data_IF_946527061859
#
_entry.id   IF_946527061859
#
_cell.length_a   1.000
_cell.length_b   1.000
_cell.length_c   1.000
_cell.angle_alpha   90.00
_cell.angle_beta   90.00
_cell.angle_gamma   90.00
#
_symmetry.space_group_name_H-M   'P 1'
#
loop_
_entity.id
_entity.type
_entity.pdbx_description
1 polymer ?
#
# COMPACT_ATOMS: atom_id res chain seq x y z
N UNK A 1 -1.72 -3.32 -14.22
CA UNK A 1 -2.79 -4.30 -13.33
C UNK A 1 -3.61 -4.29 -13.73
N UNK A 2 -4.45 -5.56 -13.30
CA UNK A 2 -6.22 -5.88 -12.99
C UNK A 2 -6.66 -6.29 -12.24
N UNK A 3 -7.57 -5.38 -11.20
CA UNK A 3 -7.95 -5.77 -10.04
C UNK A 3 -9.82 -5.87 -10.34
N UNK A 4 -9.80 -6.73 -8.87
CA UNK A 4 -11.91 -6.47 -8.71
C UNK A 4 -11.64 -6.51 -7.42
N UNK A 5 -12.86 -5.44 -6.99
CA UNK A 5 -12.98 -5.39 -5.42
C UNK A 5 -14.26 -5.14 -4.98
N UNK A 6 -15.04 -5.68 -4.05
CA UNK A 6 -16.15 -5.92 -3.29
C UNK A 6 -15.56 -5.54 -1.71
N UNK A 7 -16.53 -4.29 -1.43
CA UNK A 7 -16.33 -3.71 -0.12
C UNK A 7 -17.08 -5.26 0.98
N UNK A 8 -16.99 -5.29 2.05
CA UNK A 8 -17.75 -5.83 2.94
C UNK A 8 -19.24 -4.80 3.64
N UNK A 9 -20.14 -5.70 3.82
CA UNK A 9 -21.38 -4.90 4.17
C UNK A 9 -21.41 -3.82 5.49
N UNK A 10 -20.11 -3.86 6.07
CA UNK A 10 -20.38 -3.12 7.47
C UNK A 10 -19.16 -2.96 7.75
N UNK A 11 -19.11 -1.20 7.95
CA UNK A 11 -17.78 -0.79 8.25
C UNK A 11 -17.58 -0.51 9.55
N UNK A 12 -16.20 -0.83 10.29
CA UNK A 12 -15.94 -0.76 11.79
C UNK A 12 -14.97 0.23 12.09
N UNK A 13 -14.80 0.88 12.57
CA UNK A 13 -13.86 1.55 13.17
C UNK A 13 -12.60 0.72 14.24
N UNK A 14 -11.58 1.45 14.67
CA UNK A 14 -10.48 0.75 15.30
C UNK A 14 -11.48 0.38 16.74
N UNK A 15 -12.16 0.72 17.45
CA UNK A 15 -13.19 0.39 18.64
C UNK A 15 -14.19 -0.51 18.58
N UNK A 16 -14.39 -1.11 17.30
CA UNK A 16 -15.07 -2.32 17.25
C UNK A 16 -16.50 -1.38 16.79
N UNK A 17 -16.63 -0.33 16.74
CA UNK A 17 -18.02 0.35 16.59
C UNK A 17 -18.28 0.48 15.06
N UNK A 18 -19.34 0.32 14.43
CA UNK A 18 -20.24 0.48 13.52
C UNK A 18 -20.47 1.59 12.68
N UNK A 19 -19.53 2.62 11.52
CA UNK A 19 -19.73 3.51 10.85
C UNK A 19 -20.64 3.96 9.90
N UNK A 20 -21.61 3.88 9.80
CA UNK A 20 -22.96 3.64 8.73
C UNK A 20 -22.64 4.20 7.44
N UNK A 21 -22.07 5.37 7.32
CA UNK A 21 -21.65 5.99 6.36
C UNK A 21 -20.68 5.83 5.49
N UNK A 22 -20.40 4.71 5.91
CA UNK A 22 -18.61 4.41 5.46
C UNK A 22 -18.94 2.98 4.61
N UNK A 23 -17.86 3.43 3.35
CA UNK A 23 -18.13 2.13 2.35
C UNK A 23 -15.97 1.92 2.60
N UNK A 24 -15.85 0.66 2.77
CA UNK A 24 -14.85 0.34 2.25
C UNK A 24 -13.42 0.52 1.16
N UNK A 25 -13.16 0.84 0.93
CA UNK A 25 -12.06 0.75 -0.14
C UNK A 25 -10.59 -0.49 -0.21
N UNK A 26 -10.35 -0.48 -1.57
CA UNK A 26 -8.91 -1.28 -1.16
C UNK A 26 -7.69 -0.23 -1.27
N UNK A 27 -6.23 -0.73 -1.08
CA UNK A 27 -5.37 -0.03 -1.28
C UNK A 27 -4.83 -1.15 -2.50
N UNK A 28 -4.11 -0.23 -3.45
CA UNK A 28 -3.15 -1.04 -4.21
C UNK A 28 -1.67 0.02 -4.55
N UNK A 29 -0.59 0.16 -3.52
CA UNK A 29 0.44 0.87 -4.19
C UNK A 29 1.42 0.09 -3.80
N UNK A 30 2.82 0.71 -4.71
CA UNK A 30 4.10 -0.11 -4.76
C UNK A 30 4.98 1.39 -3.76
N UNK A 31 6.27 0.70 -3.30
CA UNK A 31 7.23 2.33 -2.88
C UNK A 31 8.62 1.27 -3.20
N UNK A 32 9.21 2.66 -3.57
CA UNK A 32 10.91 2.63 -3.72
C UNK A 32 11.54 2.96 -2.52
N UNK A 33 12.06 2.14 -1.96
CA UNK A 33 12.53 2.36 -0.44
C UNK A 33 14.19 2.01 -0.46
N UNK A 34 14.93 2.63 -0.08
CA UNK A 34 16.78 2.79 0.30
C UNK A 34 16.83 1.69 1.51
N UNK A 35 17.71 0.96 0.67
CA UNK A 35 18.40 -0.28 1.93
C UNK A 35 19.07 0.21 3.25
N UNK A 36 18.84 -0.09 4.02
CA UNK A 36 19.61 -0.34 5.36
C UNK A 36 19.71 -1.75 6.10
N UNK A 37 20.71 -2.00 5.77
CA UNK A 37 21.68 -3.47 6.54
C UNK A 37 21.27 -3.04 7.90
N UNK A 38 20.94 -4.30 8.44
CA UNK A 38 21.33 -5.12 9.41
C UNK A 38 22.69 -5.64 10.04
N UNK A 39 22.75 -5.64 11.15
CA UNK A 39 24.33 -6.20 11.95
C UNK A 39 24.45 -7.55 10.62
N UNK A 40 23.86 -8.49 10.12
CA UNK A 40 23.97 -9.43 9.30
C UNK A 40 24.53 -9.26 8.26
N UNK A 41 24.02 -8.04 7.36
CA UNK A 41 24.60 -7.76 6.19
C UNK A 41 23.25 -7.54 5.27
N UNK A 42 21.48 -7.83 6.36
CA UNK A 42 20.56 -8.16 5.22
C UNK A 42 19.75 -6.67 5.22
N UNK A 43 19.05 -6.53 3.98
CA UNK A 43 18.46 -5.41 4.35
C UNK A 43 17.40 -5.74 5.08
N UNK A 44 17.13 -4.29 6.18
CA UNK A 44 15.88 -4.18 6.76
C UNK A 44 14.51 -4.44 6.15
N UNK A 45 13.64 -5.04 5.85
CA UNK A 45 12.66 -4.81 5.36
C UNK A 45 11.39 -4.01 6.10
N UNK A 46 10.67 -3.31 5.77
CA UNK A 46 9.62 -1.79 6.01
C UNK A 46 8.81 -3.18 6.57
N UNK A 47 7.91 -2.93 7.43
CA UNK A 47 6.63 -3.79 8.19
C UNK A 47 5.00 -2.48 7.56
N UNK A 48 3.92 -3.24 8.17
CA UNK A 48 2.74 -2.79 8.53
C UNK A 48 2.75 -2.49 9.40
N UNK A 49 3.43 -2.11 10.41
CA UNK A 49 3.10 -1.61 11.75
C UNK A 49 3.14 -0.19 12.45
N UNK A 50 2.10 0.23 11.86
CA UNK A 50 2.08 1.59 12.33
C UNK A 50 2.48 2.67 13.44
N UNK A 51 2.98 1.71 14.42
CA UNK A 51 3.08 1.98 15.88
C UNK A 51 4.98 2.61 15.88
N UNK A 52 5.61 1.91 15.02
CA UNK A 52 7.47 2.11 14.72
C UNK A 52 7.12 2.84 13.12
N UNK A 53 7.44 4.51 13.44
CA UNK A 53 7.44 5.30 12.43
C UNK A 53 8.02 4.85 11.54
N UNK A 54 9.45 4.73 11.68
CA UNK A 54 10.58 4.33 10.61
C UNK A 54 10.48 2.97 10.36
N UNK A 55 9.86 2.05 11.16
CA UNK A 55 9.96 0.65 10.20
C UNK A 55 8.97 0.60 9.37
N UNK A 56 7.93 1.45 9.74
CA UNK A 56 6.26 1.32 9.03
C UNK A 56 6.45 1.84 7.46
N UNK A 57 5.83 1.21 6.66
CA UNK A 57 6.06 1.61 5.21
C UNK A 57 5.23 2.82 4.49
N UNK A 58 4.55 3.37 5.50
CA UNK A 58 4.00 4.54 5.11
C UNK A 58 4.65 5.77 5.72
N UNK A 59 5.23 5.44 6.20
CA UNK A 59 5.81 6.52 6.91
C UNK A 59 7.54 6.72 7.14
N UNK A 60 8.09 5.39 7.20
CA UNK A 60 9.81 5.57 6.90
C UNK A 60 10.09 6.21 6.33
N UNK A 61 11.48 6.94 6.85
CA UNK A 61 11.95 7.86 5.86
C UNK A 61 12.41 7.13 4.75
N UNK A 62 12.97 6.27 4.63
CA UNK A 62 13.82 5.61 3.47
C UNK A 62 12.87 5.62 2.36
N UNK A 63 11.58 5.88 2.27
CA UNK A 63 10.96 5.79 1.26
C UNK A 63 11.01 7.02 0.17
N UNK A 64 11.27 6.56 -0.85
CA UNK A 64 11.64 7.75 -1.90
C UNK A 64 10.74 7.71 -3.24
N UNK A 65 9.92 6.92 -3.52
CA UNK A 65 8.83 6.77 -4.19
C UNK A 65 7.41 5.93 -3.81
N UNK A 66 6.71 6.28 -4.32
CA UNK A 66 5.20 5.97 -4.75
C UNK A 66 4.55 5.95 -5.50
N UNK A 67 3.80 5.00 -5.63
CA UNK A 67 2.57 4.56 -6.95
C UNK A 67 1.71 4.05 -6.34
N UNK A 68 0.20 4.54 -6.03
CA UNK A 68 -1.24 4.31 -5.31
C UNK A 68 -2.05 4.41 -6.73
N UNK A 69 -2.72 3.42 -6.25
CA UNK A 69 -4.12 3.57 -6.96
C UNK A 69 -5.04 4.54 -6.65
N UNK A 70 -5.73 5.28 -7.62
CA UNK A 70 -6.18 6.63 -6.88
C UNK A 70 -7.58 6.22 -6.69
N UNK A 71 -8.29 5.34 -6.80
CA UNK A 71 -9.91 4.88 -6.48
C UNK A 71 -10.03 3.54 -6.05
N UNK A 72 -9.90 2.96 -4.89
CA UNK A 72 -10.24 1.71 -4.46
C UNK A 72 -11.82 1.60 -4.07
N UNK A 73 -12.53 2.30 -4.66
CA UNK A 73 -14.07 1.79 -4.21
C UNK A 73 -14.18 0.04 -5.35
N UNK A 74 -15.22 -0.13 -5.22
CA UNK A 74 -16.16 -1.26 -5.54
C UNK A 74 -15.64 -1.56 -7.26
N UNK A 75 -15.47 -2.47 -7.32
CA UNK A 75 -15.23 -3.14 -9.00
C UNK A 75 -15.86 -4.31 -9.05
N UNK A 76 -16.63 -4.90 -9.82
CA UNK A 76 -17.16 -6.15 -9.59
C UNK A 76 -16.60 -6.94 -11.05
N UNK A 77 -16.52 -6.37 -12.58
CA UNK A 77 -15.47 -6.96 -13.04
C UNK A 77 -13.99 -6.76 -13.19
N UNK A 78 -13.42 -6.80 -13.82
CA UNK A 78 -11.65 -7.29 -14.32
C UNK A 78 -11.56 -5.56 -14.50
N UNK A 79 -10.92 -4.58 -13.57
CA UNK A 79 -10.68 -3.30 -13.90
C UNK A 79 -8.96 -3.11 -14.33
N UNK A 80 -8.58 -2.56 -15.39
CA UNK A 80 -6.83 -1.86 -15.28
C UNK A 80 -7.00 -1.08 -14.51
N UNK A 81 -5.91 -1.13 -14.41
CA UNK A 81 -5.71 0.26 -13.16
C UNK A 81 -3.78 0.61 -13.76
N UNK A 82 -3.06 1.72 -14.00
CA UNK A 82 -1.85 2.36 -14.16
C UNK A 82 -1.51 3.41 -13.08
N UNK A 83 -0.69 3.03 -12.43
CA UNK A 83 -0.03 4.55 -11.71
C UNK A 83 1.32 4.25 -11.60
N UNK A 84 1.79 5.94 -11.92
CA UNK A 84 3.12 6.33 -11.85
C UNK A 84 3.82 6.64 -10.84
N UNK A 85 5.21 6.00 -10.55
CA UNK A 85 6.08 6.31 -9.32
C UNK A 85 6.38 7.83 -9.41
N UNK A 86 6.10 8.29 -7.78
CA UNK A 86 6.71 10.04 -7.93
C UNK A 86 7.33 9.84 -6.84
N UNK A 87 8.42 11.00 -6.74
CA UNK A 87 9.11 11.01 -5.76
C UNK A 87 8.24 11.89 -4.73
N UNK A 88 8.12 11.48 -3.58
CA UNK A 88 7.93 12.45 -2.37
C UNK A 88 9.04 12.98 -2.15
N UNK A 89 7.80 14.57 -1.13
CA UNK A 89 8.23 15.63 -1.04
C UNK A 89 10.21 15.58 -0.38
N UNK A 90 10.85 16.28 -0.88
CA UNK A 90 12.31 16.33 -0.14
C UNK A 90 13.16 15.24 -0.26
N UNK A 91 12.79 14.13 -1.23
CA UNK A 91 13.27 12.94 -1.69
C UNK A 91 13.84 12.85 -3.27
N UNK A 92 15.10 12.26 -2.93
CA UNK A 92 16.05 12.41 -4.56
C UNK A 92 16.32 10.43 -4.71
N UNK A 93 15.95 10.12 -6.09
CA UNK A 93 16.17 9.09 -6.40
C UNK A 93 18.15 8.68 -7.02
N UNK A 94 18.77 8.32 -6.23
CA UNK A 94 20.42 8.33 -7.03
C UNK A 94 19.97 6.92 -7.81
N UNK A 95 21.04 6.63 -8.75
CA UNK A 95 21.18 5.58 -8.96
C UNK A 95 22.43 4.75 -8.82
N UNK A 96 23.47 5.54 -7.36
CA UNK A 96 24.38 4.87 -7.50
C UNK A 96 24.03 4.41 -6.21
N UNK A 97 22.92 4.19 -5.51
CA UNK A 97 22.17 3.31 -4.08
C UNK A 97 21.83 2.59 -4.74
N UNK A 98 21.61 1.90 -3.80
CA UNK A 98 20.60 0.37 -3.58
C UNK A 98 19.19 0.57 -3.22
N UNK A 99 18.20 0.59 -3.52
CA UNK A 99 16.96 0.23 -3.41
C UNK A 99 15.89 -0.78 -3.73
N UNK A 100 14.76 -1.17 -2.84
CA UNK A 100 13.95 -2.27 -2.62
C UNK A 100 12.87 -1.39 -3.39
N UNK A 101 12.11 -2.26 -3.61
CA UNK A 101 10.52 -2.66 -3.82
C UNK A 101 9.80 -2.80 -3.19
N UNK A 102 8.48 -2.92 -2.89
CA UNK A 102 7.50 -3.21 -1.84
C UNK A 102 6.14 -2.91 -3.24
N UNK A 103 5.93 -3.76 -3.28
CA UNK A 103 4.18 -4.24 -3.84
C UNK A 103 2.54 -4.57 -2.49
N UNK A 104 2.12 -3.20 -2.03
CA UNK A 104 1.12 -3.76 -1.51
C UNK A 104 -0.34 -3.86 -1.77
N UNK A 105 -0.95 -5.03 -0.96
CA UNK A 105 -2.08 -4.91 -1.83
C UNK A 105 -3.18 -5.51 -0.41
N UNK A 106 -4.25 -4.68 0.24
CA UNK A 106 -4.62 -5.01 1.04
C UNK A 106 -6.42 -4.59 0.65
N UNK A 107 -7.42 -5.69 1.34
CA UNK A 107 -8.55 -5.46 0.60
C UNK A 107 -9.15 -4.22 1.79
N UNK A 108 -8.63 -3.48 2.84
CA UNK A 108 -9.22 -2.54 3.71
C UNK A 108 -8.30 -2.01 3.89
N UNK A 109 -8.23 -0.45 3.17
CA UNK A 109 -7.66 0.70 2.80
C UNK A 109 -6.88 1.06 4.33
N UNK A 110 -7.44 0.83 5.17
CA UNK A 110 -6.98 1.82 6.44
C UNK A 110 -7.23 0.24 7.75
N UNK A 111 -6.59 -0.99 7.31
CA UNK A 111 -6.36 -1.85 7.69
C UNK A 111 -5.59 -2.28 8.35
N UNK A 112 -4.11 -1.12 8.47
CA UNK A 112 -2.90 -0.79 9.39
C UNK A 112 -3.52 -0.44 10.76
N UNK A 113 -4.58 0.54 10.61
CA UNK A 113 -5.21 1.05 11.63
C UNK A 113 -6.49 0.39 12.26
N UNK A 114 -6.69 -0.92 12.08
CA UNK A 114 -7.58 -1.70 12.02
C UNK A 114 -8.72 -1.32 12.38
N UNK A 115 -9.34 -0.76 10.88
CA UNK A 115 -10.64 -0.17 10.34
C UNK A 115 -10.81 -0.77 8.93
N UNK A 116 -11.92 -1.35 8.68
CA UNK A 116 -12.35 -2.13 7.63
C UNK A 116 -13.94 -2.61 7.78
N UNK A 117 -14.32 -2.98 6.68
CA UNK A 117 -15.50 -4.13 6.71
C UNK A 117 -14.79 -5.41 6.32
N UNK A 118 -15.66 -6.13 7.32
CA UNK A 118 -15.41 -7.75 6.81
C UNK A 118 -16.18 -8.09 5.93
N UNK A 119 -15.21 -9.28 5.34
CA UNK A 119 -15.91 -9.85 4.33
C UNK A 119 -15.26 -9.01 2.89
N UNK A 120 -14.54 -7.56 3.04
CA UNK A 120 -13.71 -7.03 1.93
C UNK A 120 -12.73 -7.68 1.11
N UNK A 121 -13.12 -8.05 -0.13
CA UNK A 121 -12.53 -9.31 -1.13
C UNK A 121 -11.91 -8.09 -2.00
N UNK A 122 -10.03 -8.10 -2.25
CA UNK A 122 -9.16 -7.68 -3.46
C UNK A 122 -8.97 -9.01 -4.15
N UNK A 123 -9.27 -9.01 -5.31
CA UNK A 123 -8.37 -9.60 -6.77
C UNK A 123 -8.12 -8.79 -7.69
N UNK A 124 -5.98 -9.27 -7.56
CA UNK A 124 -5.53 -8.56 -8.24
C UNK A 124 -4.66 -9.65 -8.99
N UNK A 125 -4.44 -9.43 -10.41
CA UNK A 125 -3.63 -10.00 -11.32
C UNK A 125 -3.15 -9.02 -12.05
N UNK A 126 -1.88 -9.93 -13.13
CA UNK A 126 -1.10 -9.05 -14.09
C UNK A 126 -0.46 -7.82 -13.45
N UNK A 127 0.13 -7.73 -12.49
CA UNK A 127 0.86 -6.69 -11.54
C UNK A 127 2.17 -6.65 -12.79
N UNK A 128 2.46 -5.52 -13.12
CA UNK A 128 3.49 -4.89 -13.86
C UNK A 128 4.53 -3.80 -12.86
N UNK A 129 5.94 -4.09 -13.30
CA UNK A 129 6.75 -2.53 -12.85
C UNK A 129 7.49 -2.34 -13.96
N UNK A 130 7.26 -1.53 -14.69
CA UNK A 130 8.24 -0.99 -15.85
C UNK A 130 9.00 0.14 -15.34
N UNK A 131 10.02 0.29 -15.87
CA UNK A 131 11.00 1.71 -16.37
C UNK A 131 11.32 1.84 -17.13
N UNK A 132 11.49 3.17 -17.67
CA UNK A 132 11.71 3.60 -19.34
C UNK A 132 13.09 4.17 -19.08
#
# INVERSE_FOLDING_TARGET
GWFKYTPGPVYYDNKNQIVSDKVDECSIYAVLYEEALDKDGNNIVLTGDYKDKEAYIGTSSRVVMRAALENGGEVKDWTEFTASFNLLKDKTYDPSKKYYLAVVCASSAEGDYYQGAPGSTLIVDNLKVTSK
#
